data_IF_529738951523
#
_entry.id   IF_529738951523
#
_cell.length_a   1.000
_cell.length_b   1.000
_cell.length_c   1.000
_cell.angle_alpha   90.00
_cell.angle_beta   90.00
_cell.angle_gamma   90.00
#
_symmetry.space_group_name_H-M   'P 1'
#
loop_
_entity.id
_entity.type
_entity.pdbx_description
1 polymer ?
#
# COMPACT_ATOMS: atom_id res chain seq x y z
N UNK A 1 33.66 3.27 -70.68
CA UNK A 1 33.23 2.47 -69.43
C UNK A 1 32.35 2.68 -68.17
N UNK A 2 31.28 3.10 -68.18
CA UNK A 2 30.85 3.51 -66.38
C UNK A 2 30.99 1.72 -65.55
N UNK A 3 31.88 1.38 -65.07
CA UNK A 3 31.33 0.47 -64.52
C UNK A 3 30.62 0.76 -63.76
N UNK A 4 28.92 -0.23 -63.89
CA UNK A 4 27.82 -0.20 -62.66
C UNK A 4 28.16 -0.71 -61.63
N UNK A 5 28.03 -0.35 -60.72
CA UNK A 5 28.07 -1.28 -58.69
C UNK A 5 27.23 -2.25 -59.17
N UNK A 6 27.71 -3.42 -58.76
CA UNK A 6 27.02 -4.68 -58.64
C UNK A 6 25.79 -4.31 -58.03
N UNK A 7 24.65 -4.62 -58.26
CA UNK A 7 23.60 -4.37 -57.38
C UNK A 7 23.55 -5.35 -56.12
N UNK A 8 23.84 -5.49 -54.74
CA UNK A 8 23.49 -5.78 -53.45
C UNK A 8 22.36 -5.91 -52.88
N UNK A 9 22.52 -7.36 -51.73
CA UNK A 9 21.21 -7.06 -50.71
C UNK A 9 21.43 -5.16 -50.35
N UNK A 10 20.42 -5.39 -49.51
CA UNK A 10 20.30 -3.86 -48.76
C UNK A 10 20.75 -4.07 -47.51
N UNK A 11 20.71 -3.07 -46.86
CA UNK A 11 21.16 -2.81 -45.67
C UNK A 11 20.59 -2.18 -44.54
N UNK A 12 19.78 -2.09 -43.61
CA UNK A 12 19.23 -1.33 -42.76
C UNK A 12 19.50 -1.90 -41.21
N UNK A 13 19.30 -0.74 -40.30
CA UNK A 13 19.49 -1.01 -38.72
C UNK A 13 18.36 -0.53 -38.25
N UNK A 14 18.21 -0.92 -36.72
CA UNK A 14 17.34 0.01 -36.43
C UNK A 14 17.87 0.79 -35.43
N UNK A 15 16.80 1.87 -34.77
CA UNK A 15 17.25 3.02 -34.41
C UNK A 15 16.57 2.48 -32.78
N UNK A 16 16.83 3.82 -31.55
CA UNK A 16 16.41 3.71 -30.76
C UNK A 16 14.80 3.95 -30.59
N UNK A 17 13.97 3.22 -29.86
CA UNK A 17 12.28 3.43 -30.29
C UNK A 17 12.12 4.69 -29.29
N UNK A 18 10.82 5.61 -29.55
CA UNK A 18 10.88 6.71 -28.75
C UNK A 18 9.06 6.43 -28.62
N UNK A 19 8.69 7.69 -28.15
CA UNK A 19 7.16 8.04 -27.64
C UNK A 19 6.31 6.82 -26.90
N UNK A 20 7.21 5.70 -25.99
CA UNK A 20 6.80 5.24 -25.66
C UNK A 20 5.79 5.43 -24.24
N UNK A 21 4.51 5.08 -24.64
CA UNK A 21 3.87 5.41 -23.69
C UNK A 21 3.01 3.77 -23.28
N UNK A 22 1.77 3.40 -22.95
CA UNK A 22 1.15 2.47 -22.20
C UNK A 22 0.73 1.45 -23.41
N UNK A 23 0.56 2.37 -24.43
CA UNK A 23 -0.23 1.52 -25.32
C UNK A 23 0.09 1.53 -26.53
N UNK A 24 1.47 2.43 -26.66
CA UNK A 24 2.10 2.66 -27.79
C UNK A 24 3.45 2.97 -28.20
N UNK A 25 4.18 2.72 -28.73
CA UNK A 25 5.53 3.29 -29.13
C UNK A 25 6.13 3.63 -30.24
N UNK A 26 6.96 4.55 -30.63
CA UNK A 26 7.25 4.72 -31.86
C UNK A 26 8.32 3.78 -32.22
N UNK A 27 8.66 2.72 -33.21
CA UNK A 27 9.53 2.41 -33.88
C UNK A 27 10.19 2.71 -34.55
N UNK A 28 11.90 3.16 -34.69
CA UNK A 28 12.36 3.61 -35.47
C UNK A 28 13.64 2.61 -36.15
N UNK A 29 13.86 3.09 -37.59
CA UNK A 29 15.05 2.46 -37.99
C UNK A 29 15.67 3.12 -39.28
N UNK A 30 16.56 2.29 -40.20
CA UNK A 30 16.94 3.02 -40.92
C UNK A 30 17.69 2.28 -42.75
N UNK A 31 17.26 2.10 -43.01
CA UNK A 31 17.43 2.11 -44.45
C UNK A 31 18.61 2.41 -45.13
N UNK A 32 20.14 2.16 -44.91
CA UNK A 32 21.48 2.47 -44.79
C UNK A 32 21.57 2.48 -46.31
N UNK A 33 21.08 1.20 -47.34
CA UNK A 33 21.22 1.35 -48.91
C UNK A 33 20.74 0.24 -49.27
N UNK A 34 20.11 0.90 -50.29
CA UNK A 34 18.81 -0.65 -51.48
C UNK A 34 20.07 -1.29 -51.86
N UNK A 35 21.16 -1.84 -52.05
CA UNK A 35 21.70 -2.32 -52.91
C UNK A 35 21.63 -2.04 -54.10
N UNK A 36 21.01 -0.73 -54.99
CA UNK A 36 21.16 -0.18 -56.30
C UNK A 36 19.61 -1.11 -56.59
N UNK A 37 18.92 -1.80 -56.17
CA UNK A 37 17.78 -2.34 -56.50
C UNK A 37 16.49 -2.00 -55.49
N UNK A 38 14.92 -1.21 -56.20
CA UNK A 38 13.85 -1.08 -55.32
C UNK A 38 13.93 -1.96 -53.89
N UNK A 39 14.01 -1.53 -53.13
CA UNK A 39 13.80 -2.55 -51.73
C UNK A 39 12.31 -2.00 -50.94
N UNK A 40 11.60 -3.67 -50.65
CA UNK A 40 10.79 -3.25 -50.10
C UNK A 40 11.01 -3.26 -48.12
N UNK A 41 10.59 -2.73 -47.34
CA UNK A 41 10.67 -2.68 -45.82
C UNK A 41 9.57 -2.80 -45.05
N UNK A 42 10.07 -3.25 -43.60
CA UNK A 42 8.74 -3.93 -42.94
C UNK A 42 9.44 -3.90 -41.56
N UNK A 43 8.52 -3.72 -40.58
CA UNK A 43 9.14 -3.73 -39.10
C UNK A 43 8.10 -5.05 -38.18
N UNK A 44 8.43 -5.43 -37.80
CA UNK A 44 8.73 -6.69 -36.93
C UNK A 44 8.65 -6.50 -34.99
N UNK A 45 7.38 -6.97 -34.78
CA UNK A 45 7.46 -6.60 -33.22
C UNK A 45 6.72 -7.49 -32.41
N UNK A 46 6.55 -7.91 -31.06
CA UNK A 46 6.13 -8.39 -30.43
C UNK A 46 6.88 -8.86 -29.28
N UNK A 47 6.02 -9.52 -28.31
CA UNK A 47 6.26 -9.83 -26.70
C UNK A 47 7.86 -10.72 -25.93
N UNK A 48 7.72 -11.66 -27.46
CA UNK A 48 9.16 -12.35 -27.31
C UNK A 48 9.84 -11.88 -28.43
N UNK A 49 11.43 -11.92 -28.37
CA UNK A 49 12.65 -11.98 -29.15
C UNK A 49 12.18 -13.06 -30.02
N UNK A 50 12.05 -13.12 -31.44
CA UNK A 50 11.94 -13.90 -32.25
C UNK A 50 13.45 -13.76 -33.39
N UNK A 51 14.05 -13.26 -33.21
CA UNK A 51 15.49 -12.65 -34.23
C UNK A 51 15.05 -12.55 -35.41
N UNK A 52 15.82 -13.05 -36.27
CA UNK A 52 15.69 -12.85 -38.06
C UNK A 52 14.85 -13.94 -38.37
N UNK A 53 13.44 -14.00 -37.76
CA UNK A 53 12.32 -15.02 -38.36
C UNK A 53 11.09 -13.99 -38.86
N UNK A 54 10.62 -14.19 -39.69
CA UNK A 54 9.05 -13.78 -40.34
C UNK A 54 7.84 -14.11 -39.30
N UNK A 55 7.77 -15.17 -39.23
CA UNK A 55 6.84 -15.95 -38.54
C UNK A 55 6.82 -16.04 -37.29
N UNK A 56 5.91 -16.05 -36.52
CA UNK A 56 5.04 -15.73 -35.32
C UNK A 56 5.56 -14.19 -34.11
N UNK A 57 5.84 -13.57 -34.92
CA UNK A 57 5.91 -12.11 -34.28
C UNK A 57 4.61 -11.63 -33.92
N UNK A 58 4.22 -10.68 -33.13
CA UNK A 58 2.76 -10.61 -32.53
C UNK A 58 2.08 -9.32 -33.44
N UNK A 59 2.91 -8.72 -34.34
CA UNK A 59 2.48 -7.73 -34.95
C UNK A 59 4.05 -7.23 -36.46
N UNK A 60 3.41 -7.05 -37.16
CA UNK A 60 4.46 -6.37 -38.94
C UNK A 60 3.91 -5.43 -39.23
N UNK A 61 4.58 -4.50 -39.65
CA UNK A 61 4.32 -3.03 -40.32
C UNK A 61 5.04 -3.27 -41.92
N UNK A 62 4.34 -3.50 -42.97
CA UNK A 62 4.58 -2.94 -44.35
C UNK A 62 5.20 -1.74 -44.83
N UNK A 63 5.95 -1.05 -44.94
CA UNK A 63 6.86 0.17 -45.70
C UNK A 63 6.61 0.32 -47.02
N UNK A 64 6.39 -0.60 -47.88
CA UNK A 64 6.46 -0.95 -49.45
C UNK A 64 8.01 -0.68 -49.40
N UNK A 65 7.82 -0.12 -50.84
CA UNK A 65 9.01 0.21 -50.92
C UNK A 65 9.91 1.56 -50.80
N UNK A 66 10.87 1.64 -50.33
CA UNK A 66 11.73 2.82 -49.29
C UNK A 66 12.92 3.28 -50.90
N UNK A 67 13.29 3.84 -50.13
CA UNK A 67 14.69 5.02 -50.32
C UNK A 67 15.36 5.23 -48.86
N UNK A 68 16.65 4.97 -49.57
CA UNK A 68 17.38 5.09 -47.97
C UNK A 68 16.94 6.12 -47.27
N UNK A 69 17.41 6.03 -46.05
CA UNK A 69 16.84 7.43 -45.06
C UNK A 69 16.31 6.47 -44.01
N UNK A 70 15.45 7.26 -42.91
CA UNK A 70 15.16 7.47 -41.20
C UNK A 70 13.52 6.77 -41.76
N UNK A 71 13.01 5.57 -40.96
CA UNK A 71 12.08 5.17 -40.91
C UNK A 71 11.26 5.30 -39.98
N UNK A 72 9.88 5.31 -39.72
CA UNK A 72 9.10 5.53 -38.41
C UNK A 72 7.80 5.22 -38.66
N UNK A 73 7.30 3.91 -37.67
CA UNK A 73 5.89 3.93 -37.61
C UNK A 73 5.39 4.07 -36.04
N UNK A 74 4.16 4.65 -35.77
CA UNK A 74 3.69 4.32 -33.99
C UNK A 74 2.74 3.36 -34.19
N UNK A 75 3.13 2.18 -33.59
CA UNK A 75 2.56 1.30 -33.03
C UNK A 75 1.57 1.38 -31.94
N UNK A 76 0.39 1.07 -31.97
CA UNK A 76 -1.29 1.24 -30.72
C UNK A 76 -1.51 -0.29 -30.64
N UNK A 77 -2.20 -0.38 -29.18
CA UNK A 77 -2.62 -1.50 -29.18
C UNK A 77 -1.97 -2.36 -28.21
N UNK A 78 -0.89 -1.97 -27.77
CA UNK A 78 0.64 -2.50 -26.90
C UNK A 78 -0.07 -2.31 -25.54
N UNK A 79 0.17 -3.78 -24.94
CA UNK A 79 -0.13 -3.87 -23.31
C UNK A 79 0.66 -3.35 -22.69
N UNK A 80 0.10 -2.10 -21.88
CA UNK A 80 1.12 -1.48 -20.34
C UNK A 80 1.53 -2.26 -19.58
N UNK A 81 3.19 -1.74 -19.14
CA UNK A 81 3.93 -2.75 -18.49
C UNK A 81 4.63 -4.05 -19.22
N UNK A 82 5.16 -3.72 -20.18
CA UNK A 82 4.89 -4.91 -21.04
C UNK A 82 6.50 -4.94 -22.05
N UNK A 83 7.36 -5.70 -21.73
CA UNK A 83 8.07 -5.86 -22.88
C UNK A 83 8.18 -6.17 -24.40
N UNK A 84 8.60 -5.41 -25.17
CA UNK A 84 8.63 -5.54 -26.68
C UNK A 84 9.91 -5.84 -27.41
N UNK A 85 9.90 -7.18 -28.09
CA UNK A 85 10.81 -6.43 -28.85
C UNK A 85 10.13 -6.05 -30.76
N UNK A 86 11.18 -5.62 -30.96
CA UNK A 86 11.28 -5.12 -32.43
C UNK A 86 12.69 -5.32 -33.26
N UNK A 87 12.31 -5.61 -34.86
CA UNK A 87 13.39 -5.72 -35.72
C UNK A 87 12.85 -5.21 -37.17
N UNK A 88 13.76 -4.17 -37.60
CA UNK A 88 13.53 -3.93 -39.24
C UNK A 88 14.13 -5.09 -39.99
N UNK A 89 13.40 -5.58 -41.23
CA UNK A 89 13.78 -5.83 -42.25
C UNK A 89 13.33 -5.47 -43.50
N UNK A 90 14.70 -5.53 -44.62
CA UNK A 90 14.16 -4.99 -46.26
C UNK A 90 15.12 -6.19 -46.57
N UNK A 91 14.19 -6.31 -48.01
CA UNK A 91 14.78 -6.84 -49.33
C UNK A 91 14.44 -6.63 -50.58
N UNK A 92 15.21 -6.69 -51.61
CA UNK A 92 15.20 -6.39 -52.99
C UNK A 92 15.45 -8.03 -53.51
N UNK A 93 15.71 -7.70 -55.17
CA UNK A 93 15.88 -8.74 -55.65
C UNK A 93 16.80 -9.60 -55.40
N UNK A 94 17.97 -9.24 -55.06
CA UNK A 94 19.20 -9.22 -54.76
C UNK A 94 19.05 -10.32 -53.44
N UNK A 95 18.52 -10.54 -52.82
CA UNK A 95 18.32 -10.75 -51.25
C UNK A 95 17.68 -10.05 -49.85
N UNK A 96 17.21 -10.74 -49.24
CA UNK A 96 16.93 -10.15 -47.82
C UNK A 96 18.15 -9.94 -46.91
N UNK A 97 17.95 -8.79 -45.75
CA UNK A 97 18.26 -8.23 -45.04
C UNK A 97 17.47 -8.25 -43.97
N UNK A 98 17.99 -8.00 -42.63
CA UNK A 98 17.68 -7.98 -41.32
C UNK A 98 18.48 -7.02 -40.47
N UNK A 99 18.26 -6.04 -39.61
CA UNK A 99 18.62 -5.24 -38.81
C UNK A 99 19.79 -5.91 -37.56
N UNK A 100 21.17 -5.95 -37.57
CA UNK A 100 21.62 -6.89 -36.94
C UNK A 100 21.82 -7.37 -35.88
N UNK A 101 20.66 -6.94 -34.82
CA UNK A 101 20.19 -7.37 -33.77
C UNK A 101 18.40 -6.92 -33.53
N UNK A 102 17.55 -7.51 -32.68
CA UNK A 102 16.53 -7.01 -32.20
C UNK A 102 16.96 -5.54 -31.13
N UNK A 103 16.06 -4.81 -31.40
CA UNK A 103 15.84 -4.24 -30.23
C UNK A 103 14.51 -3.84 -29.64
N UNK A 104 14.71 -3.92 -27.92
CA UNK A 104 13.56 -3.81 -26.99
C UNK A 104 12.99 -2.69 -26.33
N UNK A 105 12.09 -2.82 -25.84
CA UNK A 105 11.33 -1.07 -25.02
C UNK A 105 10.14 -2.04 -24.16
N UNK A 106 9.54 -1.33 -22.88
CA UNK A 106 8.80 -1.51 -22.60
C UNK A 106 8.26 -0.73 -21.99
N UNK A 107 6.76 -0.98 -22.55
CA UNK A 107 6.24 0.02 -22.21
C UNK A 107 5.28 0.97 -21.28
N UNK A 108 5.17 2.05 -20.86
CA UNK A 108 5.29 2.91 -19.93
C UNK A 108 4.21 1.95 -19.06
N UNK A 109 3.74 1.81 -17.80
CA UNK A 109 2.58 1.94 -16.61
C UNK A 109 1.32 2.42 -17.29
N UNK A 110 0.45 2.48 -17.80
CA UNK A 110 -0.58 2.92 -17.77
C UNK A 110 -0.65 4.01 -16.38
N UNK A 111 -0.87 5.41 -16.81
CA UNK A 111 -1.06 5.98 -15.50
C UNK A 111 -1.88 5.47 -14.14
N UNK A 112 -1.85 6.00 -13.15
CA UNK A 112 -2.22 5.11 -12.07
C UNK A 112 -3.83 4.75 -12.47
N UNK A 113 -3.77 3.35 -12.48
CA UNK A 113 -5.55 2.69 -12.98
C UNK A 113 -6.20 3.16 -11.51
N UNK A 114 -7.06 3.54 -11.77
CA UNK A 114 -8.26 3.62 -10.57
C UNK A 114 -9.59 2.60 -10.68
N UNK A 115 -9.08 1.54 -9.74
CA UNK A 115 -9.66 0.30 -9.36
C UNK A 115 -11.21 0.64 -8.63
N UNK A 116 -12.63 0.08 -9.07
CA UNK A 116 -13.53 1.08 -8.43
C UNK A 116 -14.16 -0.38 -7.71
N UNK A 117 -14.21 -0.28 -6.32
CA UNK A 117 -15.13 -1.23 -5.52
C UNK A 117 -16.06 -0.77 -4.96
N UNK A 118 -17.30 -1.40 -5.59
CA UNK A 118 -18.83 -1.26 -5.00
C UNK A 118 -19.35 -2.06 -4.68
N UNK A 119 -19.65 -2.43 -3.81
CA UNK A 119 -20.76 -3.85 -2.79
C UNK A 119 -22.21 -3.95 -3.24
N UNK A 120 -22.74 -2.97 -3.15
CA UNK A 120 -24.17 -2.60 -3.91
C UNK A 120 -24.01 -2.76 -5.71
N UNK A 121 -23.14 -2.69 -6.26
CA UNK A 121 -23.57 -3.22 -7.45
C UNK A 121 -23.83 -4.47 -8.03
N UNK A 122 -25.29 -4.00 -8.86
CA UNK A 122 -25.87 -5.26 -9.09
C UNK A 122 -25.84 -5.72 -10.43
N UNK A 123 -25.73 -4.54 -10.96
CA UNK A 123 -25.14 -4.87 -12.78
C UNK A 123 -24.04 -3.99 -12.89
N UNK A 124 -23.67 -4.45 -14.30
CA UNK A 124 -21.95 -4.47 -14.76
C UNK A 124 -21.30 -5.70 -14.96
N UNK A 125 -19.59 -5.52 -15.39
CA UNK A 125 -19.05 -6.17 -15.34
C UNK A 125 -18.21 -7.00 -14.42
N UNK A 126 -18.02 -5.95 -13.26
CA UNK A 126 -17.48 -6.95 -11.96
C UNK A 126 -16.33 -7.05 -12.06
N UNK A 127 -15.72 -5.68 -12.80
CA UNK A 127 -14.39 -6.16 -13.43
C UNK A 127 -13.16 -4.72 -12.81
N UNK A 128 -13.94 -3.54 -12.36
CA UNK A 128 -13.25 -2.51 -11.42
C UNK A 128 -13.21 -1.51 -12.24
N UNK A 129 -13.57 -1.51 -13.73
CA UNK A 129 -13.04 -0.23 -14.53
C UNK A 129 -13.30 0.88 -13.99
N UNK A 130 -15.01 1.27 -14.30
CA UNK A 130 -15.69 2.05 -13.60
C UNK A 130 -16.56 1.64 -12.15
N UNK A 131 -17.46 2.94 -11.92
CA UNK A 131 -18.25 2.67 -10.58
C UNK A 131 -19.41 1.81 -11.60
N UNK A 132 -19.92 2.42 -12.36
CA UNK A 132 -20.89 1.14 -13.46
C UNK A 132 -20.27 -0.58 -13.02
N UNK A 133 -18.93 -0.52 -13.01
CA UNK A 133 -18.54 -2.39 -13.54
C UNK A 133 -17.60 -2.18 -12.39
N UNK A 134 -17.81 -2.11 -11.32
CA UNK A 134 -17.21 -1.94 -9.99
C UNK A 134 -16.33 -3.09 -9.50
N UNK A 135 -16.11 -3.83 -9.02
CA UNK A 135 -15.82 -5.33 -8.25
C UNK A 135 -17.02 -4.94 -7.27
N UNK A 136 -17.83 -5.67 -7.19
CA UNK A 136 -18.30 -6.24 -5.37
C UNK A 136 -18.03 -6.77 -4.61
N UNK A 137 -16.16 -7.24 -4.42
CA UNK A 137 -15.64 -7.69 -3.47
C UNK A 137 -14.50 -6.81 -3.89
N UNK A 138 -13.89 -6.28 -2.69
CA UNK A 138 -12.76 -5.31 -2.34
C UNK A 138 -11.53 -6.38 -2.42
N UNK A 139 -11.11 -7.69 -2.11
CA UNK A 139 -10.26 -8.55 -2.29
C UNK A 139 -9.86 -8.72 -3.95
N UNK A 140 -11.26 -8.57 -4.73
CA UNK A 140 -10.96 -9.30 -6.10
C UNK A 140 -10.24 -7.73 -6.80
N UNK A 141 -10.36 -6.95 -6.12
CA UNK A 141 -9.81 -5.16 -6.52
C UNK A 141 -8.26 -5.33 -5.60
N UNK A 142 -8.13 -5.73 -4.67
CA UNK A 142 -6.88 -6.10 -4.15
C UNK A 142 -5.95 -6.92 -4.86
N UNK A 143 -6.91 -8.11 -5.45
CA UNK A 143 -5.96 -8.78 -6.18
C UNK A 143 -5.94 -8.60 -7.58
N UNK A 144 -6.39 -7.49 -8.17
CA UNK A 144 -6.16 -7.22 -9.44
C UNK A 144 -5.01 -5.85 -10.05
N UNK A 145 -5.32 -5.22 -8.52
CA UNK A 145 -3.96 -4.09 -8.50
C UNK A 145 -2.93 -4.62 -8.43
N UNK A 146 -2.22 -3.83 -9.18
CA UNK A 146 -0.33 -3.98 -9.02
C UNK A 146 0.10 -2.49 -9.03
N UNK A 147 1.62 -2.32 -8.69
CA UNK A 147 1.81 -1.23 -7.89
C UNK A 147 1.83 0.19 -9.25
N UNK A 148 1.52 1.08 -8.13
CA UNK A 148 0.51 2.49 -8.70
C UNK A 148 -0.40 2.68 -8.63
N UNK A 149 -0.80 1.87 -8.60
CA UNK A 149 -2.35 1.50 -8.56
C UNK A 149 -3.34 2.70 -7.77
N UNK A 150 -4.23 2.99 -8.00
CA UNK A 150 -5.31 3.34 -7.07
C UNK A 150 -6.21 2.24 -6.60
N UNK A 151 -7.25 1.91 -5.46
CA UNK A 151 -8.27 1.31 -5.21
C UNK A 151 -9.33 2.15 -4.39
N UNK A 152 -10.47 2.66 -5.27
CA UNK A 152 -11.56 3.84 -4.96
C UNK A 152 -12.78 2.86 -3.99
N UNK A 153 -13.06 2.82 -2.65
CA UNK A 153 -14.02 1.70 -2.08
C UNK A 153 -15.30 3.11 -1.68
N UNK A 154 -16.13 2.42 -2.30
CA UNK A 154 -17.53 3.12 -1.98
C UNK A 154 -18.18 3.31 -0.45
N UNK A 155 -18.96 4.39 0.61
CA UNK A 155 -19.33 3.43 1.77
C UNK A 155 -20.08 2.65 1.43
N UNK A 156 -19.46 1.64 2.95
CA UNK A 156 -20.37 0.22 3.28
C UNK A 156 -19.33 -0.40 4.27
N UNK A 157 -19.30 -1.73 4.49
CA UNK A 157 -18.95 -2.69 5.11
C UNK A 157 -18.50 -3.88 4.61
N UNK A 158 -16.93 -3.97 4.67
CA UNK A 158 -16.29 -5.21 3.80
C UNK A 158 -15.21 -5.88 4.89
N UNK A 159 -15.77 -7.11 4.56
CA UNK A 159 -15.20 -8.45 5.14
C UNK A 159 -13.98 -9.13 4.55
N UNK A 160 -12.94 -9.33 4.93
CA UNK A 160 -11.66 -10.38 4.16
C UNK A 160 -12.17 -10.92 3.51
N UNK A 161 -13.42 -11.77 4.28
CA UNK A 161 -13.73 -13.12 3.45
C UNK A 161 -15.38 -13.33 4.14
N UNK A 162 -16.20 -14.01 2.89
CA UNK A 162 -17.67 -14.87 3.20
C UNK A 162 -17.66 -15.68 4.09
N UNK A 163 -16.54 -16.36 3.96
CA UNK A 163 -16.30 -17.71 4.84
C UNK A 163 -15.82 -17.60 6.44
N UNK A 164 -15.57 -18.16 7.07
CA UNK A 164 -14.87 -18.44 8.15
C UNK A 164 -13.95 -18.44 8.57
N UNK A 165 -12.76 -18.21 7.20
CA UNK A 165 -11.38 -17.85 7.62
C UNK A 165 -11.30 -16.42 8.10
N UNK A 166 -10.77 -17.50 9.85
CA UNK A 166 -10.07 -15.97 10.78
C UNK A 166 -8.93 -15.25 10.58
N UNK A 167 -8.27 -15.83 9.47
CA UNK A 167 -6.66 -15.16 9.00
C UNK A 167 -6.99 -15.01 7.66
N UNK A 168 -8.11 -14.51 7.69
CA UNK A 168 -8.20 -13.69 5.84
C UNK A 168 -8.39 -12.44 6.81
N UNK A 169 -7.17 -11.66 5.70
CA UNK A 169 -6.91 -10.06 6.14
C UNK A 169 -7.23 -9.17 4.58
N UNK A 170 -7.73 -7.98 4.83
CA UNK A 170 -7.10 -7.25 3.38
C UNK A 170 -5.19 -6.74 3.37
N UNK A 171 -4.81 -7.32 2.70
CA UNK A 171 -3.47 -7.24 2.30
C UNK A 171 -3.30 -6.12 1.80
N UNK A 172 -2.79 -5.69 2.05
CA UNK A 172 -2.16 -3.75 1.71
C UNK A 172 -1.05 -4.51 0.08
N UNK A 173 -0.75 -3.80 -0.74
CA UNK A 173 0.05 -4.21 -1.79
C UNK A 173 0.95 -3.36 -1.77
N UNK A 174 2.19 -3.00 -2.27
CA UNK A 174 3.22 -2.37 -2.58
C UNK A 174 3.22 -1.28 -3.02
N UNK A 175 3.42 0.15 -3.15
CA UNK A 175 2.73 1.09 -4.09
C UNK A 175 1.49 1.04 -4.54
N UNK A 176 0.34 0.61 -4.07
CA UNK A 176 -1.01 0.62 -3.91
C UNK A 176 -1.68 1.68 -3.22
N UNK A 177 -2.54 2.78 -3.33
CA UNK A 177 -3.13 3.61 -2.45
C UNK A 177 -4.30 3.29 -2.29
N UNK A 178 -5.21 2.72 -1.20
CA UNK A 178 -6.41 1.99 -0.63
C UNK A 178 -7.07 3.48 -0.37
N UNK A 179 -8.37 3.84 -0.74
CA UNK A 179 -8.83 4.94 -0.76
C UNK A 179 -10.52 4.97 -0.30
N UNK A 180 -10.95 5.33 0.61
CA UNK A 180 -12.30 5.21 1.15
C UNK A 180 -13.03 6.61 1.36
N UNK A 181 -14.12 6.66 1.44
CA UNK A 181 -15.12 8.07 1.44
C UNK A 181 -16.34 8.10 0.19
N UNK A 182 -16.04 6.87 -1.02
CA UNK A 182 -16.16 7.08 -2.00
C UNK A 182 -17.92 7.37 -2.01
N UNK A 183 -18.82 7.69 -2.88
CA UNK A 183 -20.27 7.54 -2.68
C UNK A 183 -20.59 6.63 -3.74
N UNK A 184 -19.62 6.46 -5.15
CA UNK A 184 -20.26 5.97 -5.56
C UNK A 184 -20.39 6.49 -7.27
N UNK A 185 -19.78 7.42 -7.27
CA UNK A 185 -20.47 8.56 -8.75
C UNK A 185 -18.75 9.48 -8.85
N UNK A 186 -17.87 9.95 -8.33
CA UNK A 186 -16.66 10.56 -8.21
C UNK A 186 -15.47 9.95 -9.46
N UNK A 187 -15.18 11.39 -10.27
CA UNK A 187 -14.26 11.42 -11.30
C UNK A 187 -13.04 11.73 -10.54
N UNK A 188 -12.73 12.09 -9.27
CA UNK A 188 -11.16 12.28 -9.40
C UNK A 188 -11.53 11.87 -7.02
N UNK A 189 -9.95 12.01 -6.83
CA UNK A 189 -9.64 11.51 -5.78
C UNK A 189 -10.39 12.58 -4.71
N UNK A 190 -10.45 13.86 -5.11
CA UNK A 190 -10.30 15.05 -3.45
C UNK A 190 -12.19 15.34 -4.00
N UNK A 191 -12.79 14.87 -4.52
CA UNK A 191 -14.05 14.38 -4.42
C UNK A 191 -14.48 13.82 -3.25
N UNK A 192 -14.52 13.01 -2.94
CA UNK A 192 -14.45 11.82 -1.75
C UNK A 192 -14.77 12.65 -0.27
N UNK A 193 -15.49 12.08 0.03
CA UNK A 193 -16.06 12.50 1.98
C UNK A 193 -15.82 11.56 2.65
N UNK A 194 -14.32 11.42 3.48
CA UNK A 194 -14.58 10.08 3.89
C UNK A 194 -15.30 10.05 5.50
N UNK A 195 -15.89 11.41 5.79
CA UNK A 195 -16.56 11.27 7.19
C UNK A 195 -18.16 11.26 6.78
N UNK A 196 -18.61 11.59 5.53
CA UNK A 196 -20.29 11.17 5.15
C UNK A 196 -20.30 9.63 4.77
N UNK A 197 -19.49 9.64 3.92
CA UNK A 197 -19.69 8.60 3.02
C UNK A 197 -18.02 7.17 3.74
N UNK A 198 -18.59 6.75 4.91
CA UNK A 198 -18.12 5.97 5.86
C UNK A 198 -17.71 4.54 5.09
N UNK A 199 -16.22 3.98 5.27
CA UNK A 199 -15.59 2.96 4.20
C UNK A 199 -15.43 2.18 5.53
N UNK A 200 -15.89 0.89 5.94
CA UNK A 200 -15.60 0.29 7.10
C UNK A 200 -15.09 -1.40 6.61
N UNK A 201 -13.63 -1.54 7.11
CA UNK A 201 -12.75 -2.55 6.73
C UNK A 201 -13.23 -2.95 8.41
N UNK A 202 -14.03 -4.19 8.21
CA UNK A 202 -14.38 -5.23 9.66
C UNK A 202 -14.08 -6.68 9.75
N UNK A 203 -13.60 -6.87 10.65
CA UNK A 203 -13.00 -7.98 11.53
C UNK A 203 -14.48 -9.23 11.31
N UNK A 204 -15.74 -8.31 11.60
CA UNK A 204 -17.26 -8.71 12.47
C UNK A 204 -17.31 -9.74 10.81
N UNK A 205 -16.88 -11.26 10.69
CA UNK A 205 -17.34 -11.77 9.77
C UNK A 205 -18.72 -12.27 9.64
N UNK A 206 -19.59 -11.93 10.91
CA UNK A 206 -20.84 -13.09 10.88
C UNK A 206 -22.02 -11.48 10.77
N UNK A 207 -21.18 -10.13 10.85
CA UNK A 207 -22.07 -9.20 11.14
C UNK A 207 -23.04 -8.73 12.56
N UNK A 208 -22.70 -9.39 13.68
CA UNK A 208 -23.24 -9.96 15.14
C UNK A 208 -22.74 -9.58 16.24
N UNK A 209 -21.60 -9.00 16.29
CA UNK A 209 -21.05 -8.69 17.73
C UNK A 209 -21.88 -6.77 18.06
N UNK A 210 -21.40 -7.30 19.26
CA UNK A 210 -22.22 -6.32 20.35
C UNK A 210 -20.93 -5.84 21.26
N UNK A 211 -19.86 -4.49 20.33
CA UNK A 211 -18.85 -4.43 21.38
C UNK A 211 -17.64 -5.60 20.64
N UNK A 212 -17.94 -5.55 22.18
CA UNK A 212 -16.49 -7.33 22.24
C UNK A 212 -17.32 -8.54 22.63
N UNK A 213 -18.20 -8.58 22.37
CA UNK A 213 -18.83 -9.52 22.69
C UNK A 213 -19.65 -10.20 20.85
N UNK A 214 -19.45 -11.49 21.20
CA UNK A 214 -19.63 -12.26 19.76
C UNK A 214 -18.50 -12.14 18.82
N UNK A 215 -17.57 -12.62 19.03
CA UNK A 215 -16.17 -11.82 18.65
C UNK A 215 -15.38 -12.94 18.14
N UNK A 216 -15.92 -14.03 18.57
CA UNK A 216 -15.34 -15.37 18.17
C UNK A 216 -14.55 -15.86 16.92
N UNK A 217 -15.26 -15.60 15.71
CA UNK A 217 -14.97 -15.73 14.60
C UNK A 217 -14.85 -14.53 13.32
N UNK A 218 -14.29 -13.49 14.43
CA UNK A 218 -13.97 -12.32 13.69
C UNK A 218 -12.59 -12.56 13.10
N UNK A 219 -11.68 -11.87 12.00
CA UNK A 219 -10.89 -12.24 11.42
C UNK A 219 -9.46 -11.82 12.47
N UNK A 220 -8.68 -11.96 12.86
CA UNK A 220 -7.35 -11.92 13.69
C UNK A 220 -7.11 -10.32 13.22
N UNK A 221 -6.90 -10.18 12.13
CA UNK A 221 -6.26 -9.13 11.53
C UNK A 221 -6.82 -8.49 10.68
N UNK A 222 -7.64 -7.49 10.82
CA UNK A 222 -8.47 -6.73 9.73
C UNK A 222 -7.59 -6.62 8.55
N UNK A 223 -6.84 -5.54 8.89
CA UNK A 223 -5.54 -5.47 7.52
C UNK A 223 -3.93 -5.73 8.22
N UNK A 224 -3.45 -6.12 6.98
CA UNK A 224 -2.23 -6.32 6.93
C UNK A 224 -1.46 -5.23 6.27
N UNK A 225 -0.13 -4.64 6.41
CA UNK A 225 0.42 -3.83 6.28
C UNK A 225 1.29 -4.11 5.09
N UNK A 226 1.93 -3.40 4.14
CA UNK A 226 2.92 -3.87 3.53
C UNK A 226 4.06 -2.54 3.19
N UNK A 227 5.31 -2.50 2.75
CA UNK A 227 5.69 -1.08 2.37
C UNK A 227 5.12 -0.65 1.17
N UNK A 228 5.27 0.88 1.68
CA UNK A 228 5.17 2.18 0.15
C UNK A 228 3.43 1.96 -0.30
N UNK A 229 2.71 1.05 0.80
CA UNK A 229 1.07 1.52 0.79
C UNK A 229 0.59 2.42 1.15
N UNK A 230 -0.72 2.79 0.43
CA UNK A 230 -1.51 4.22 1.19
C UNK A 230 -2.81 3.34 1.61
N UNK A 231 -3.07 3.52 2.95
CA UNK A 231 -4.32 3.21 3.66
C UNK A 231 -5.04 4.42 3.69
N UNK A 232 -6.26 4.85 3.33
CA UNK A 232 -6.81 6.36 3.52
C UNK A 232 -8.49 6.63 3.53
N UNK A 233 -8.79 6.93 4.77
CA UNK A 233 -10.09 7.07 4.90
C UNK A 233 -11.20 6.41 5.35
N UNK A 234 -10.66 5.35 6.00
CA UNK A 234 -11.21 4.37 6.52
C UNK A 234 -11.57 3.77 7.59
N UNK A 235 -12.50 2.95 8.32
CA UNK A 235 -12.73 2.82 9.56
C UNK A 235 -12.49 1.29 10.08
N UNK A 236 -11.38 1.09 10.30
CA UNK A 236 -10.84 -0.14 10.60
C UNK A 236 -11.69 -0.86 12.15
N UNK A 237 -12.06 -1.72 12.23
CA UNK A 237 -12.86 -2.52 13.42
C UNK A 237 -12.95 -4.25 13.18
N UNK A 238 -13.34 -4.61 14.75
CA UNK A 238 -13.83 -5.63 14.71
C UNK A 238 -12.38 -6.75 14.57
N UNK A 239 -11.33 -6.53 14.80
CA UNK A 239 -10.40 -7.47 14.66
C UNK A 239 -10.47 -8.43 15.73
N UNK A 240 -9.69 -9.23 16.00
CA UNK A 240 -9.91 -10.32 17.01
C UNK A 240 -8.91 -11.30 16.93
N UNK A 241 -7.32 -10.55 17.08
CA UNK A 241 -6.13 -11.43 17.63
C UNK A 241 -5.83 -12.12 18.91
N UNK A 242 -7.03 -13.08 19.06
CA UNK A 242 -6.66 -14.09 20.27
C UNK A 242 -5.98 -15.44 20.58
N UNK A 243 -5.40 -15.47 19.14
CA UNK A 243 -4.58 -16.75 19.17
C UNK A 243 -2.94 -16.60 19.54
N UNK A 244 -2.59 -17.31 18.95
CA UNK A 244 -0.77 -17.74 18.77
C UNK A 244 0.20 -17.11 17.87
N UNK A 245 0.95 -16.41 17.84
CA UNK A 245 2.18 -16.43 16.75
C UNK A 245 1.97 -14.89 16.59
N UNK A 246 1.57 -14.78 14.95
CA UNK A 246 1.34 -13.68 14.33
C UNK A 246 0.10 -13.45 14.96
N UNK A 247 -0.77 -14.32 14.84
CA UNK A 247 -2.58 -14.62 14.66
C UNK A 247 -3.26 -13.74 16.60
N UNK A 248 -1.79 -13.42 17.55
CA UNK A 248 -1.75 -12.39 18.36
C UNK A 248 -1.68 -11.41 18.19
N UNK A 249 -1.26 -10.38 17.40
CA UNK A 249 -0.63 -9.38 16.99
C UNK A 249 -2.04 -8.27 16.54
N UNK A 250 -2.12 -6.75 16.98
CA UNK A 250 -2.61 -5.87 16.03
C UNK A 250 -4.01 -6.20 15.28
N UNK A 251 -5.23 -6.42 16.25
CA UNK A 251 -6.36 -6.76 15.49
C UNK A 251 -6.75 -5.80 14.64
N UNK A 252 -6.52 -4.28 14.76
CA UNK A 252 -7.16 -4.28 13.54
C UNK A 252 -5.57 -4.24 12.24
N UNK A 253 -4.62 -3.87 12.58
CA UNK A 253 -3.79 -3.76 11.48
C UNK A 253 -2.32 -4.47 12.20
N UNK A 254 -1.41 -5.19 11.18
CA UNK A 254 -0.71 -5.84 11.92
C UNK A 254 0.49 -5.45 10.93
N UNK A 255 1.77 -4.67 11.24
CA UNK A 255 2.62 -4.63 10.31
C UNK A 255 4.02 -5.07 10.83
N UNK A 256 4.78 -5.57 10.12
CA UNK A 256 5.78 -6.79 10.22
C UNK A 256 6.86 -6.19 8.93
N UNK A 257 8.08 -5.91 9.29
CA UNK A 257 8.83 -5.63 8.31
C UNK A 257 8.45 -4.76 6.93
N UNK A 258 7.76 -3.82 7.79
CA UNK A 258 6.58 -2.85 6.77
C UNK A 258 6.63 -1.44 7.36
N UNK A 259 6.16 -0.78 6.46
CA UNK A 259 6.22 0.90 6.84
C UNK A 259 4.97 1.86 5.46
N UNK A 260 3.76 1.20 5.74
CA UNK A 260 3.15 1.77 5.16
C UNK A 260 2.58 2.68 5.92
N UNK A 261 1.63 3.75 4.75
CA UNK A 261 1.25 4.99 5.38
C UNK A 261 -0.42 5.36 5.47
N UNK A 262 -0.79 5.24 6.23
CA UNK A 262 -1.94 5.25 6.98
C UNK A 262 -2.22 6.52 7.62
N UNK A 263 -3.16 7.32 7.26
CA UNK A 263 -3.80 8.37 7.23
C UNK A 263 -5.52 8.49 6.83
N UNK A 264 -6.23 9.35 8.14
CA UNK A 264 -7.08 10.05 7.95
C UNK A 264 -8.44 8.72 8.48
N UNK A 265 -7.82 7.65 8.69
CA UNK A 265 -8.11 6.24 9.76
C UNK A 265 -8.86 6.62 10.64
N UNK A 266 -9.74 5.41 11.16
CA UNK A 266 -10.14 5.35 12.55
C UNK A 266 -10.24 3.52 12.78
N UNK A 267 -9.31 3.66 14.18
CA UNK A 267 -9.43 2.06 14.15
C UNK A 267 -9.94 2.48 15.61
N UNK A 268 -11.15 1.25 15.64
CA UNK A 268 -12.21 1.20 16.38
C UNK A 268 -12.65 -0.18 16.90
N UNK A 269 -13.00 -0.27 18.02
CA UNK A 269 -13.14 -1.89 18.38
C UNK A 269 -12.65 -2.82 17.88
N UNK A 270 -11.38 -3.46 17.96
CA UNK A 270 -10.24 -3.52 17.61
C UNK A 270 -9.39 -4.60 19.09
N UNK A 271 -9.51 -5.81 19.17
CA UNK A 271 -8.70 -6.36 20.11
C UNK A 271 -7.79 -7.35 19.70
N UNK A 272 -6.45 -7.51 20.98
CA UNK A 272 -5.71 -8.01 19.91
C UNK A 272 -4.78 -8.38 21.18
N UNK A 273 -3.93 -10.10 21.33
CA UNK A 273 -2.99 -9.68 22.98
C UNK A 273 -1.77 -8.98 22.37
N UNK A 274 -1.28 -8.55 21.46
CA UNK A 274 -0.36 -7.31 21.30
C UNK A 274 -0.55 -6.45 20.68
N UNK A 275 -1.11 -5.36 20.92
CA UNK A 275 -1.28 -4.38 19.86
C UNK A 275 -2.98 -4.48 19.81
N UNK A 276 -3.49 -3.94 20.40
CA UNK A 276 -5.48 -3.76 20.44
C UNK A 276 -5.83 -3.22 19.14
N UNK A 277 -5.57 -1.74 18.62
CA UNK A 277 -5.64 -2.27 17.42
C UNK A 277 -4.51 -2.37 16.17
N UNK A 278 -3.12 -1.74 16.69
CA UNK A 278 -1.89 -2.20 15.61
C UNK A 278 -0.81 -2.32 16.66
N UNK A 279 -0.30 -3.45 15.84
CA UNK A 279 0.98 -4.11 16.62
C UNK A 279 2.03 -3.96 15.03
N UNK A 280 3.17 -3.17 15.38
CA UNK A 280 3.85 -2.72 14.55
C UNK A 280 5.32 -3.32 15.13
N UNK A 281 6.28 -4.23 14.04
CA UNK A 281 7.25 -5.24 14.02
C UNK A 281 8.30 -4.55 13.16
N UNK A 282 9.28 -4.45 13.45
CA UNK A 282 10.38 -4.03 12.45
C UNK A 282 9.87 -3.06 11.20
N UNK A 283 10.55 -1.46 11.46
CA UNK A 283 9.65 -1.18 10.06
C UNK A 283 9.43 0.58 10.87
N UNK A 284 8.99 1.62 9.74
CA UNK A 284 8.86 2.51 10.02
C UNK A 284 7.35 3.19 9.55
N UNK A 285 6.53 2.72 9.73
CA UNK A 285 5.21 2.79 9.62
C UNK A 285 4.80 4.47 9.74
N UNK A 286 3.70 5.43 9.12
CA UNK A 286 3.58 6.60 9.62
C UNK A 286 1.72 6.50 9.26
N UNK A 287 1.56 6.96 11.12
CA UNK A 287 0.02 7.00 11.48
C UNK A 287 -0.36 9.17 11.29
N UNK A 288 -1.04 9.25 10.50
CA UNK A 288 -1.20 10.52 9.96
C UNK A 288 -2.54 10.99 10.50
N UNK A 289 -3.16 11.81 11.00
CA UNK A 289 -4.68 12.33 11.25
C UNK A 289 -5.70 11.25 11.36
N UNK A 290 -5.20 9.71 12.30
CA UNK A 290 -5.94 9.22 12.84
C UNK A 290 -6.64 9.23 14.18
N UNK A 291 -7.61 7.78 14.58
CA UNK A 291 -7.89 8.08 15.75
C UNK A 291 -8.10 6.70 16.08
N UNK A 292 -7.32 6.10 17.41
CA UNK A 292 -7.64 5.15 17.78
C UNK A 292 -8.12 4.98 19.04
N UNK A 293 -9.84 4.48 19.07
CA UNK A 293 -10.86 4.42 20.09
C UNK A 293 -11.50 3.25 20.45
N UNK A 294 -11.26 2.67 21.55
CA UNK A 294 -11.83 1.55 22.17
C UNK A 294 -11.48 0.37 21.98
N UNK A 295 -10.11 0.51 21.79
CA UNK A 295 -9.38 -0.79 21.32
C UNK A 295 -8.99 -1.63 22.47
N UNK A 296 -8.39 -2.64 22.75
CA UNK A 296 -8.38 -4.01 23.53
C UNK A 296 -7.08 -4.76 23.64
N UNK A 297 -5.79 -4.41 24.29
CA UNK A 297 -4.82 -5.58 24.39
C UNK A 297 -4.95 -6.41 25.77
N UNK A 298 -5.10 -7.84 25.27
CA UNK A 298 -5.52 -8.49 26.15
C UNK A 298 -4.50 -9.83 26.91
N UNK A 299 -2.76 -9.21 26.27
CA UNK A 299 -1.64 -9.83 26.48
C UNK A 299 -1.29 -9.82 28.09
N UNK A 300 -0.67 -10.65 28.66
CA UNK A 300 -0.54 -11.00 30.33
C UNK A 300 1.22 -10.67 30.37
N UNK A 301 2.02 -10.95 29.42
CA UNK A 301 3.48 -10.80 29.78
C UNK A 301 4.48 -10.01 28.30
N UNK A 302 3.91 -9.37 27.37
CA UNK A 302 4.53 -8.54 26.31
C UNK A 302 3.88 -7.99 25.88
N UNK A 303 4.18 -6.28 25.26
CA UNK A 303 3.63 -5.57 24.06
C UNK A 303 1.94 -5.53 24.11
N UNK A 304 1.70 -4.62 25.24
CA UNK A 304 0.18 -4.89 25.25
C UNK A 304 -0.67 -3.54 24.58
N UNK A 305 -0.24 -2.36 23.96
CA UNK A 305 -0.58 -1.40 23.53
C UNK A 305 -1.62 -1.48 23.31
N UNK A 306 -3.07 -0.70 23.97
CA UNK A 306 -4.29 -1.37 23.58
C UNK A 306 -4.74 -0.07 22.14
N UNK A 307 -4.14 0.64 22.08
CA UNK A 307 -4.08 1.54 20.76
C UNK A 307 -2.82 1.08 19.57
N UNK A 308 -1.74 1.38 20.01
CA UNK A 308 -0.59 0.70 19.40
C UNK A 308 0.67 0.28 20.28
N UNK A 309 0.92 -1.02 19.72
CA UNK A 309 2.09 -1.35 20.48
C UNK A 309 3.45 -1.36 19.05
N UNK A 310 4.32 -0.92 19.69
CA UNK A 310 5.76 -0.86 18.88
C UNK A 310 6.90 -1.39 19.65
N UNK A 311 7.56 -3.11 18.90
CA UNK A 311 8.21 -3.49 18.59
C UNK A 311 9.31 -3.21 17.70
N UNK A 312 10.57 -2.52 18.12
CA UNK A 312 11.94 -2.01 17.31
C UNK A 312 11.60 -1.69 16.17
N UNK A 313 10.57 -0.64 16.41
CA UNK A 313 10.35 0.61 15.38
C UNK A 313 10.48 1.48 15.29
N UNK A 314 10.40 2.41 14.29
CA UNK A 314 11.06 4.24 14.21
C UNK A 314 9.41 4.72 13.97
N UNK A 315 8.27 4.43 14.38
CA UNK A 315 7.21 4.64 13.83
C UNK A 315 6.89 6.41 14.08
N UNK A 316 6.20 6.96 13.20
CA UNK A 316 5.91 8.72 12.93
C UNK A 316 4.12 8.50 13.43
N UNK A 317 4.18 8.66 13.93
CA UNK A 317 2.70 8.92 15.06
C UNK A 317 2.55 10.75 15.25
N UNK A 318 1.19 11.01 14.13
CA UNK A 318 1.13 12.78 14.11
C UNK A 318 -0.31 13.00 14.05
N UNK A 319 -1.09 14.31 14.35
CA UNK A 319 -2.10 14.72 14.51
C UNK A 319 -2.69 13.24 14.70
N UNK A 320 -2.80 12.69 15.69
CA UNK A 320 -3.56 11.27 16.36
C UNK A 320 -4.04 11.66 17.44
N UNK A 321 -5.40 10.84 17.49
CA UNK A 321 -6.30 10.82 18.59
C UNK A 321 -6.01 9.45 19.59
N UNK A 322 -6.09 9.05 20.56
CA UNK A 322 -6.06 8.04 21.24
C UNK A 322 -6.83 8.29 22.58
N UNK A 323 -8.07 7.21 22.58
CA UNK A 323 -9.22 7.67 23.40
C UNK A 323 -10.14 6.35 23.49
N UNK A 324 -10.34 6.04 24.95
CA UNK A 324 -10.91 5.16 25.70
C UNK A 324 -9.90 3.06 25.56
N UNK A 325 -8.57 3.50 24.56
CA UNK A 325 -7.88 2.28 24.70
C UNK A 325 -7.70 1.53 26.12
N UNK A 326 -7.41 0.38 26.00
CA UNK A 326 -7.34 -0.61 27.76
C UNK A 326 -6.46 -1.23 27.06
N UNK A 327 -5.44 -1.43 27.72
CA UNK A 327 -4.38 -2.33 28.10
C UNK A 327 -4.09 -3.79 29.25
N UNK A 328 -4.41 -4.59 29.02
CA UNK A 328 -4.48 -5.55 30.37
C UNK A 328 -3.68 -4.85 31.81
N UNK A 329 -2.33 -5.05 31.18
CA UNK A 329 -1.16 -4.01 32.19
C UNK A 329 -0.32 -2.85 31.55
N UNK A 330 0.00 -2.82 30.32
CA UNK A 330 0.65 -1.51 30.10
C UNK A 330 0.71 -0.68 28.77
N UNK A 331 0.77 0.30 29.29
CA UNK A 331 0.60 1.12 27.70
C UNK A 331 -0.96 1.25 27.15
N UNK A 332 -2.00 2.25 28.12
CA UNK A 332 -3.46 2.29 27.87
C UNK A 332 -3.71 2.15 26.66
N UNK A 333 -2.66 3.25 25.90
CA UNK A 333 -2.78 3.72 24.33
C UNK A 333 -1.64 3.15 23.72
N UNK A 334 -0.36 3.58 23.74
CA UNK A 334 0.47 3.08 23.33
C UNK A 334 2.02 2.73 24.10
N UNK A 335 2.19 1.11 23.66
CA UNK A 335 3.16 0.16 24.02
C UNK A 335 4.46 0.68 23.58
N UNK A 336 5.64 0.93 24.25
CA UNK A 336 7.01 1.35 23.45
C UNK A 336 7.99 0.26 23.99
N UNK A 337 8.60 -1.08 23.16
CA UNK A 337 9.33 -1.75 23.34
C UNK A 337 10.49 -2.03 22.56
N UNK A 338 11.75 -1.70 22.92
CA UNK A 338 12.70 -1.64 22.12
C UNK A 338 13.03 -0.69 20.46
N UNK A 339 11.49 -0.11 20.75
CA UNK A 339 11.56 1.29 19.68
C UNK A 339 11.75 2.78 19.84
N UNK A 340 11.69 3.21 18.80
CA UNK A 340 12.12 5.04 18.64
C UNK A 340 10.85 6.05 18.19
N UNK A 341 9.61 5.54 18.28
CA UNK A 341 8.67 6.30 17.80
C UNK A 341 8.74 7.67 17.79
N UNK A 342 7.96 8.52 17.36
CA UNK A 342 7.67 10.51 17.48
C UNK A 342 6.44 10.17 17.34
N UNK A 343 6.10 11.23 18.48
CA UNK A 343 4.83 11.15 18.73
C UNK A 343 4.49 12.44 18.87
N UNK A 344 3.84 13.13 17.50
CA UNK A 344 3.69 14.87 17.51
C UNK A 344 2.47 15.15 17.29
N UNK A 345 2.24 16.37 18.00
CA UNK A 345 0.54 16.39 17.87
C UNK A 345 -0.69 15.80 17.93
N UNK A 346 -0.11 15.11 18.96
CA UNK A 346 -1.68 14.15 19.51
C UNK A 346 -2.28 14.17 20.73
N UNK A 347 -3.35 13.94 20.49
CA UNK A 347 -3.96 14.15 22.06
C UNK A 347 -4.06 12.17 22.46
N UNK A 348 -3.97 11.91 23.85
CA UNK A 348 -3.76 10.82 24.45
C UNK A 348 -4.42 11.02 25.70
N UNK A 349 -5.80 10.72 25.59
CA UNK A 349 -7.09 11.11 26.81
C UNK A 349 -8.03 9.34 26.84
N UNK A 350 -8.04 9.66 28.31
CA UNK A 350 -8.90 8.56 29.07
C UNK A 350 -8.70 7.33 28.35
N UNK A 351 -7.02 6.74 28.49
CA UNK A 351 -6.78 5.17 27.84
C UNK A 351 -6.50 4.65 29.46
N UNK A 352 -6.42 3.31 29.54
CA UNK A 352 -6.12 2.68 30.83
C UNK A 352 -5.52 1.63 30.55
N UNK A 353 -4.05 1.38 31.55
CA UNK A 353 -3.33 0.22 31.79
C UNK A 353 -3.52 0.12 33.76
N UNK A 354 -3.80 -1.25 33.83
CA UNK A 354 -3.93 -1.74 35.75
C UNK A 354 -2.52 -1.14 35.90
N UNK A 355 -1.47 -1.79 35.45
CA UNK A 355 -0.12 -1.61 35.95
C UNK A 355 0.61 -0.56 35.17
N UNK A 356 0.62 0.02 34.60
CA UNK A 356 1.68 1.11 34.07
C UNK A 356 1.59 1.78 33.30
N UNK A 357 1.60 2.89 32.85
CA UNK A 357 1.88 3.76 31.89
C UNK A 357 0.11 3.70 30.94
N UNK A 358 -0.78 4.25 31.78
CA UNK A 358 -2.44 4.35 30.93
C UNK A 358 -2.21 5.53 30.07
N UNK A 359 -1.28 6.57 29.79
CA UNK A 359 -1.56 7.16 28.22
C UNK A 359 -0.33 5.87 27.58
N UNK A 360 0.95 6.20 27.75
CA UNK A 360 2.37 5.50 27.18
C UNK A 360 3.34 5.27 27.89
N UNK A 361 3.26 3.90 27.56
CA UNK A 361 4.79 3.36 28.14
C UNK A 361 5.61 3.34 26.72
N UNK A 362 7.22 2.82 27.49
CA UNK A 362 8.36 2.87 27.18
C UNK A 362 9.07 2.03 27.57
N UNK A 363 9.92 0.91 27.15
CA UNK A 363 10.71 -0.16 27.73
C UNK A 363 11.86 0.17 26.92
N UNK A 364 13.21 -0.13 26.98
CA UNK A 364 14.14 -0.56 26.53
C UNK A 364 14.42 0.34 25.26
N UNK A 365 13.77 1.48 25.19
CA UNK A 365 13.55 2.10 23.78
C UNK A 365 13.73 3.49 23.67
N UNK A 366 12.97 4.28 22.83
CA UNK A 366 12.99 5.83 23.13
C UNK A 366 11.72 6.09 22.71
N UNK A 367 10.99 7.42 23.42
CA UNK A 367 10.02 8.14 22.70
C UNK A 367 10.56 9.01 22.62
N UNK A 368 10.00 10.04 21.22
CA UNK A 368 9.81 11.63 21.26
C UNK A 368 8.81 11.82 21.05
N UNK A 369 7.52 12.76 21.90
CA UNK A 369 6.59 13.19 22.45
C UNK A 369 6.86 15.13 22.17
N UNK A 370 5.97 15.42 21.20
CA UNK A 370 6.30 16.99 20.86
C UNK A 370 5.27 17.19 20.69
N UNK A 371 4.58 18.29 21.15
CA UNK A 371 3.57 19.38 21.05
C UNK A 371 2.12 18.67 21.16
N UNK A 372 1.68 17.61 22.04
CA UNK A 372 0.76 16.76 22.24
C UNK A 372 0.16 17.23 24.03
N UNK A 373 -0.97 16.28 24.32
CA UNK A 373 -1.73 16.29 25.46
C UNK A 373 -1.80 14.96 25.30
N UNK A 374 -1.54 14.68 26.92
CA UNK A 374 -1.53 13.59 27.66
C UNK A 374 -2.36 13.37 28.78
N UNK A 375 -3.71 13.29 29.09
CA UNK A 375 -4.68 13.79 29.86
C UNK A 375 -5.85 12.49 30.53
N UNK A 376 -6.09 12.84 32.02
CA UNK A 376 -7.21 11.21 31.84
C UNK A 376 -7.25 10.40 32.21
N UNK A 377 -5.21 9.85 32.05
CA UNK A 377 -5.29 8.06 31.67
C UNK A 377 -5.19 7.68 32.98
N UNK A 378 -5.18 6.48 33.05
CA UNK A 378 -5.18 5.77 34.52
C UNK A 378 -4.65 4.49 34.24
N UNK A 379 -3.68 4.28 35.84
CA UNK A 379 -3.32 3.17 36.05
C UNK A 379 -3.06 3.07 37.58
N UNK A 380 -2.66 2.12 38.25
CA UNK A 380 -2.59 1.24 39.24
C UNK A 380 -1.54 1.47 40.21
N UNK A 381 -0.14 1.64 39.11
CA UNK A 381 0.58 1.14 39.51
C UNK A 381 1.89 2.60 39.68
N UNK A 382 2.46 3.12 38.49
CA UNK A 382 3.68 3.92 37.59
C UNK A 382 2.88 4.38 36.84
N UNK A 383 3.15 6.02 36.68
CA UNK A 383 3.08 6.98 35.11
C UNK A 383 1.71 6.72 34.73
N UNK A 384 0.68 7.08 35.08
CA UNK A 384 -0.73 7.19 34.25
C UNK A 384 -1.02 7.63 33.40
N UNK A 385 -0.35 9.07 32.78
CA UNK A 385 0.57 10.04 31.96
C UNK A 385 1.20 8.78 31.34
N UNK A 386 2.41 8.96 31.64
CA UNK A 386 3.68 8.30 31.00
C UNK A 386 4.16 7.42 31.72
N UNK A 387 5.38 6.06 31.66
CA UNK A 387 5.96 5.66 32.46
C UNK A 387 6.94 5.13 31.48
N UNK A 388 8.38 6.00 31.48
CA UNK A 388 9.10 5.87 31.09
C UNK A 388 10.35 4.82 32.04
N UNK A 389 10.06 3.30 31.81
CA UNK A 389 10.64 2.35 32.74
C UNK A 389 12.06 2.10 32.17
N UNK A 390 12.34 0.73 32.41
CA UNK A 390 13.47 0.07 32.44
C UNK A 390 14.35 0.56 30.93
N UNK A 391 15.73 1.24 31.23
CA UNK A 391 16.60 1.38 29.84
C UNK A 391 15.83 2.06 29.27
N UNK A 392 15.28 3.17 29.19
CA UNK A 392 14.71 4.04 28.49
C UNK A 392 14.55 5.24 28.03
N UNK A 393 14.73 6.11 27.20
CA UNK A 393 14.47 7.31 27.06
C UNK A 393 13.29 8.54 26.51
N UNK A 394 13.06 9.28 27.30
CA UNK A 394 11.60 10.23 26.94
C UNK A 394 11.96 11.30 26.72
N UNK A 395 11.89 12.05 25.30
CA UNK A 395 12.30 13.00 25.16
C UNK A 395 11.03 14.26 25.06
N UNK A 396 10.53 14.73 25.96
CA UNK A 396 9.09 15.59 26.12
C UNK A 396 9.11 16.95 26.10
N UNK A 397 8.57 17.51 25.30
CA UNK A 397 8.71 18.97 24.18
C UNK A 397 7.45 19.63 24.37
N UNK A 398 7.15 20.34 24.66
CA UNK A 398 5.82 21.43 24.05
C UNK A 398 4.35 20.66 24.80
N UNK A 399 4.63 19.67 25.56
CA UNK A 399 3.45 18.61 25.76
C UNK A 399 2.66 19.07 27.30
N UNK A 400 1.58 18.60 27.29
CA UNK A 400 0.76 18.74 28.15
C UNK A 400 0.30 17.63 28.87
N UNK A 401 0.88 16.91 30.16
CA UNK A 401 0.39 16.28 30.96
C UNK A 401 -0.10 16.04 32.02
N UNK A 402 -1.72 15.72 32.15
CA UNK A 402 -2.47 16.41 33.76
C UNK A 402 -3.76 15.87 33.32
N UNK A 403 -4.20 15.58 35.30
CA UNK A 403 -4.75 15.15 35.12
C UNK A 403 -5.49 13.76 35.13
N UNK A 404 -4.38 12.65 34.79
CA UNK A 404 -3.92 11.17 34.88
C UNK A 404 -4.15 11.03 36.48
N UNK A 405 -4.57 9.63 36.46
CA UNK A 405 -5.39 9.05 37.56
C UNK A 405 -4.73 7.91 37.91
N UNK A 406 -4.92 7.11 39.40
CA UNK A 406 -4.90 5.79 39.49
C UNK A 406 -3.39 5.96 40.28
N UNK A 407 -2.18 6.68 40.10
CA UNK A 407 -1.26 6.76 40.65
C UNK A 407 -0.82 7.80 40.88
N UNK A 408 0.39 7.88 41.97
CA UNK A 408 0.39 9.44 42.60
C UNK A 408 1.17 10.89 41.10
N UNK A 409 2.38 9.73 40.76
CA UNK A 409 3.07 10.83 39.69
C UNK A 409 2.38 10.85 38.45
N UNK A 410 1.99 11.82 37.68
CA UNK A 410 1.46 11.69 36.07
C UNK A 410 2.57 11.16 35.59
N UNK A 411 4.21 11.43 35.70
CA UNK A 411 5.25 10.70 34.82
C UNK A 411 5.98 10.00 35.72
N UNK A 412 6.39 8.50 35.41
CA UNK A 412 7.35 8.06 36.26
C UNK A 412 8.37 7.83 35.04
N UNK A 413 9.15 8.42 35.75
CA UNK A 413 10.61 8.15 35.61
C UNK A 413 12.04 7.49 35.45
N UNK A 414 11.44 5.71 35.70
CA UNK A 414 12.12 4.56 36.43
C UNK A 414 13.65 4.11 35.33
N UNK A 415 13.98 5.58 34.12
CA UNK A 415 15.27 5.24 34.09
C UNK A 415 16.31 5.90 34.52
N UNK A 416 17.46 4.77 34.79
CA UNK A 416 18.61 5.76 35.54
C UNK A 416 19.66 6.29 35.13
N UNK A 417 18.73 7.04 33.81
CA UNK A 417 19.31 8.36 33.03
C UNK A 417 18.49 9.50 32.68
N UNK A 418 18.65 10.50 33.61
CA UNK A 418 18.14 11.76 33.55
C UNK A 418 19.29 12.67 32.59
N UNK A 419 18.85 12.62 32.16
CA UNK A 419 19.97 13.78 31.28
C UNK A 419 19.10 15.08 30.69
#
# INVERSE_FOLDING_TARGET
MSVSAAAQIPVIQNATPSGIASSSADLQGNLVSTGTAPTEVFVYWGTNDLGATKLGWGGVEPFGLQEVGALYTNVLGLTPSTMYWYRYYATNINGDAWAPSSTNFVTAGGGPTVIYIDWTATTGADNGTTWANAFTNLQDGLSAAVSNDQIWVSAGTYVPTNGTNRAASFELKEWVGLYGGFAGGESSLGQRNWSANRTILSGDLNGDDAGFSNNVENSYQVVRGTNNAVLDGFTIAHGNADNVGFNQRGGGMFNVNSSPKVQNCIFTLNRGIEGGAVANEYGTPQFIECAFLNNWADGMSSGQGGGIYNHITTAVISNCVFAGNTAHDWGGAIDVYQGHPQIINCVIVGNMAPATGGGVRIQQGQATIRNSTIAYNECTANGPGICNDISSDLLLENTIVWGNTGAPQQIDNNSATCT
#
